data_IF_851873133876
#
_entry.id   IF_851873133876
#
_cell.length_a   1.000
_cell.length_b   1.000
_cell.length_c   1.000
_cell.angle_alpha   90.00
_cell.angle_beta   90.00
_cell.angle_gamma   90.00
#
_symmetry.space_group_name_H-M   'P 1'
#
loop_
_entity.id
_entity.type
_entity.pdbx_description
1 polymer ?
#
# COMPACT_ATOMS: atom_id res chain seq x y z
N UNK A 1 1.16 -8.48 -17.35
CA UNK A 1 -0.14 -9.48 -17.24
C UNK A 1 -1.67 -8.60 -17.19
N UNK A 2 -2.57 -8.97 -17.93
CA UNK A 2 -3.69 -8.03 -17.54
C UNK A 2 -4.60 -8.56 -16.25
N UNK A 3 -5.43 -7.50 -15.94
CA UNK A 3 -5.96 -8.14 -14.48
C UNK A 3 -7.17 -7.43 -15.18
N UNK A 4 -8.75 -7.77 -14.45
CA UNK A 4 -9.50 -6.76 -13.88
C UNK A 4 -9.24 -5.74 -13.24
N UNK A 5 -8.99 -4.19 -13.81
CA UNK A 5 -9.24 -3.42 -12.17
C UNK A 5 -10.86 -3.25 -11.92
N UNK A 6 -10.40 -3.05 -10.63
CA UNK A 6 -11.78 -2.82 -9.55
C UNK A 6 -12.00 -1.71 -9.05
N UNK A 7 -13.38 -0.93 -8.98
CA UNK A 7 -13.77 -0.30 -8.21
C UNK A 7 -14.79 -0.73 -7.87
N UNK A 8 -14.74 -0.30 -6.40
CA UNK A 8 -15.95 -0.35 -5.50
C UNK A 8 -16.35 -2.13 -5.62
N UNK A 9 -15.17 -2.49 -6.15
CA UNK A 9 -15.65 -4.25 -5.92
C UNK A 9 -16.30 -4.47 -7.04
N UNK A 10 -16.40 -3.77 -8.03
CA UNK A 10 -17.03 -4.14 -9.35
C UNK A 10 -15.74 -4.10 -10.44
N UNK A 11 -15.76 -4.55 -11.60
CA UNK A 11 -15.17 -4.68 -13.16
C UNK A 11 -15.19 -3.22 -13.49
N UNK A 12 -14.38 -2.61 -13.77
CA UNK A 12 -14.65 -0.98 -14.33
C UNK A 12 -13.85 -1.12 -15.53
N UNK A 13 -12.56 -1.52 -15.78
CA UNK A 13 -11.66 -1.12 -17.04
C UNK A 13 -10.19 -2.24 -16.91
N UNK A 14 -9.96 -2.77 -18.19
CA UNK A 14 -8.84 -3.85 -18.00
C UNK A 14 -7.71 -2.58 -17.54
N UNK A 15 -7.17 -4.04 -16.40
CA UNK A 15 -5.43 -3.12 -15.89
C UNK A 15 -4.23 -4.37 -16.28
N UNK A 16 -3.31 -3.65 -15.45
CA UNK A 16 -2.11 -4.82 -15.57
C UNK A 16 -1.83 -4.78 -13.80
N UNK A 17 -1.45 -6.54 -14.04
CA UNK A 17 -1.25 -6.65 -12.49
C UNK A 17 0.24 -5.52 -11.93
N UNK A 18 1.20 -5.35 -12.43
CA UNK A 18 2.04 -4.14 -12.54
C UNK A 18 1.90 -2.76 -11.88
N UNK A 19 0.55 -2.52 -12.29
CA UNK A 19 0.26 -0.83 -12.02
C UNK A 19 -0.21 -1.27 -10.33
N UNK A 20 -1.19 -2.42 -9.68
CA UNK A 20 -0.73 -2.29 -8.60
C UNK A 20 0.20 -1.99 -7.49
N UNK A 21 1.48 -2.78 -7.78
CA UNK A 21 2.68 -2.80 -7.22
C UNK A 21 3.61 -1.35 -7.24
N UNK A 22 3.06 -0.84 -8.50
CA UNK A 22 3.79 0.53 -8.93
C UNK A 22 2.86 1.65 -7.43
N UNK A 23 2.16 1.63 -7.67
CA UNK A 23 1.23 2.36 -6.47
C UNK A 23 1.18 1.85 -4.90
N UNK A 24 1.94 0.89 -4.29
CA UNK A 24 2.36 0.61 -3.60
C UNK A 24 4.33 0.99 -3.55
N UNK A 25 4.97 1.09 -4.20
CA UNK A 25 6.25 1.75 -4.61
C UNK A 25 6.00 2.53 -4.09
N UNK A 26 5.12 3.94 -4.84
CA UNK A 26 4.72 4.82 -4.59
C UNK A 26 4.44 5.70 -3.40
N UNK A 27 3.97 5.04 -2.36
CA UNK A 27 3.51 5.00 -1.28
C UNK A 27 4.77 4.65 -0.45
N UNK A 28 5.17 3.72 -0.15
CA UNK A 28 6.89 3.42 0.47
C UNK A 28 7.91 4.33 0.29
N UNK A 29 8.14 5.13 -1.11
CA UNK A 29 9.09 6.01 -1.44
C UNK A 29 8.95 7.41 -0.47
N UNK A 30 7.79 7.20 -0.21
CA UNK A 30 7.40 8.67 0.76
C UNK A 30 7.01 8.37 2.04
N UNK A 31 7.60 6.75 2.39
CA UNK A 31 7.38 6.82 3.68
C UNK A 31 8.80 6.98 4.32
N UNK A 32 9.49 6.28 3.32
CA UNK A 32 11.30 6.41 3.52
C UNK A 32 11.64 8.05 3.25
N UNK A 33 11.06 8.48 2.65
CA UNK A 33 11.82 10.13 2.64
C UNK A 33 11.19 10.65 4.28
N UNK A 34 9.54 10.40 4.26
CA UNK A 34 9.25 10.70 5.90
C UNK A 34 10.50 10.34 7.05
N UNK A 35 10.33 9.11 7.17
CA UNK A 35 11.97 8.79 8.32
C UNK A 35 13.20 9.66 8.12
N UNK A 36 13.49 9.85 7.11
CA UNK A 36 14.64 10.73 6.62
C UNK A 36 14.29 12.23 7.47
N UNK A 37 13.11 12.54 6.64
CA UNK A 37 13.08 14.05 7.46
C UNK A 37 12.91 14.04 8.70
N UNK A 38 12.09 12.70 9.86
CA UNK A 38 12.22 12.50 10.86
C UNK A 38 13.12 12.36 11.27
N UNK A 39 14.31 11.92 11.00
CA UNK A 39 15.60 11.18 11.85
C UNK A 39 16.79 12.58 12.74
N UNK A 40 16.67 13.78 12.01
CA UNK A 40 17.04 14.60 12.75
C UNK A 40 16.63 14.96 13.68
N UNK A 41 15.26 15.09 13.98
CA UNK A 41 14.17 15.49 15.36
C UNK A 41 13.88 13.92 15.82
N UNK A 42 14.32 12.93 15.92
CA UNK A 42 13.99 11.77 16.63
C UNK A 42 15.19 11.18 17.31
N UNK A 43 16.31 11.14 16.46
CA UNK A 43 17.47 10.69 16.97
C UNK A 43 18.50 11.98 17.71
N UNK A 44 17.82 12.86 19.16
CA UNK A 44 18.39 13.63 19.59
C UNK A 44 18.72 13.14 21.24
N UNK A 45 20.00 13.65 21.64
CA UNK A 45 20.53 13.25 22.58
C UNK A 45 20.01 14.24 23.84
N UNK A 46 19.40 13.81 25.32
CA UNK A 46 18.98 14.80 26.15
C UNK A 46 19.66 14.29 27.48
N UNK A 47 20.11 15.24 27.80
CA UNK A 47 20.98 15.32 29.32
C UNK A 47 20.90 16.47 30.21
N UNK A 48 19.82 17.15 30.65
CA UNK A 48 19.48 18.32 31.40
C UNK A 48 19.57 18.16 33.09
N UNK A 49 19.47 16.83 33.73
CA UNK A 49 19.72 16.58 34.98
C UNK A 49 17.87 16.68 35.17
N UNK A 50 17.74 15.94 36.43
CA UNK A 50 16.35 16.47 36.69
C UNK A 50 15.22 17.31 36.31
N UNK A 51 15.49 18.05 36.23
CA UNK A 51 14.49 19.37 35.56
C UNK A 51 14.77 19.86 34.53
N UNK A 52 15.68 19.26 33.84
CA UNK A 52 16.28 19.92 32.10
C UNK A 52 16.99 21.45 32.43
N UNK A 53 17.33 21.95 33.54
CA UNK A 53 18.31 23.23 33.48
C UNK A 53 19.99 22.75 33.88
N UNK A 54 20.14 22.25 33.86
CA UNK A 54 21.58 21.75 33.83
C UNK A 54 22.07 22.12 35.19
N UNK A 55 20.93 22.18 36.21
CA UNK A 55 21.58 22.72 37.91
C UNK A 55 22.99 22.22 38.08
N UNK A 56 23.20 20.82 38.25
CA UNK A 56 24.12 20.28 38.86
C UNK A 56 25.58 20.21 37.50
N UNK A 57 25.54 20.79 36.36
CA UNK A 57 26.75 21.50 35.75
C UNK A 57 26.38 22.30 35.50
N UNK A 58 26.05 23.10 35.55
CA UNK A 58 26.19 24.73 35.63
C UNK A 58 26.47 24.98 33.70
N UNK A 59 27.46 26.12 33.37
CA UNK A 59 27.86 26.32 32.03
C UNK A 59 28.58 25.37 31.34
N UNK A 60 28.74 23.63 31.40
CA UNK A 60 29.17 23.13 31.44
C UNK A 60 28.37 22.22 30.60
N UNK A 61 26.90 22.29 30.66
CA UNK A 61 26.08 21.33 30.49
C UNK A 61 25.70 21.14 29.67
N UNK A 62 25.41 22.26 28.61
CA UNK A 62 25.32 22.09 26.55
C UNK A 62 26.53 21.37 26.73
N UNK A 63 27.72 21.64 26.51
CA UNK A 63 29.23 20.90 26.58
C UNK A 63 29.42 19.19 26.75
N UNK A 64 28.69 19.20 27.67
CA UNK A 64 28.62 17.57 27.92
C UNK A 64 27.87 16.67 27.18
N UNK A 65 26.53 17.16 27.18
CA UNK A 65 25.29 16.87 26.28
C UNK A 65 25.57 16.69 24.64
N UNK A 66 26.48 17.87 24.11
CA UNK A 66 26.94 17.91 23.21
C UNK A 66 28.18 17.02 22.98
N UNK A 67 29.18 16.55 23.80
CA UNK A 67 29.71 15.55 23.99
C UNK A 67 29.13 14.09 23.70
N UNK A 68 28.16 14.07 24.85
CA UNK A 68 27.34 12.29 24.53
C UNK A 68 26.80 12.46 23.01
N UNK A 69 25.75 13.50 22.86
CA UNK A 69 25.53 13.39 21.32
C UNK A 69 26.26 12.61 20.58
N UNK A 70 27.78 13.46 20.34
CA UNK A 70 28.61 12.86 19.74
C UNK A 70 28.85 11.57 19.33
N UNK A 71 28.91 10.85 20.62
CA UNK A 71 29.29 9.10 21.32
C UNK A 71 28.28 8.50 20.82
N UNK A 72 27.07 9.23 20.82
CA UNK A 72 25.84 8.27 20.44
C UNK A 72 25.74 8.23 19.16
N UNK A 73 26.23 9.31 18.14
CA UNK A 73 25.55 9.75 16.59
C UNK A 73 24.19 10.34 16.85
N UNK A 74 24.09 11.21 17.58
CA UNK A 74 22.63 11.83 17.76
C UNK A 74 22.94 13.25 17.69
N UNK A 75 21.97 14.27 17.85
CA UNK A 75 22.05 15.49 18.21
C UNK A 75 21.59 16.16 19.10
N UNK A 76 22.30 17.19 19.92
CA UNK A 76 22.25 17.30 21.44
C UNK A 76 20.59 18.19 20.91
N UNK A 77 19.23 18.02 22.12
CA UNK A 77 18.73 18.58 22.59
C UNK A 77 18.61 19.81 22.41
N UNK A 78 17.59 21.03 22.18
CA UNK A 78 17.70 22.26 22.15
C UNK A 78 17.34 22.74 23.48
N UNK A 79 16.43 21.84 24.15
CA UNK A 79 15.71 22.04 25.65
C UNK A 79 15.76 21.14 25.97
N UNK A 80 17.11 20.33 27.24
CA UNK A 80 16.88 19.09 27.59
C UNK A 80 15.87 18.82 28.38
N UNK A 81 14.47 19.17 28.32
CA UNK A 81 13.22 18.72 29.02
C UNK A 81 12.75 17.34 28.55
N UNK A 82 13.11 16.27 29.76
CA UNK A 82 11.66 15.35 30.17
C UNK A 82 10.72 15.29 29.81
N UNK A 83 9.85 16.47 29.66
CA UNK A 83 8.55 16.65 29.18
C UNK A 83 7.90 16.58 27.66
N UNK A 84 9.25 16.78 27.03
CA UNK A 84 9.48 16.79 25.68
C UNK A 84 9.42 15.89 25.08
N UNK A 85 8.46 15.34 24.10
CA UNK A 85 7.68 13.55 23.88
C UNK A 85 7.62 13.92 22.48
N UNK A 86 6.95 14.99 21.70
CA UNK A 86 6.64 15.08 20.48
C UNK A 86 7.12 14.33 18.96
N UNK A 87 8.27 14.46 19.59
CA UNK A 87 9.26 13.65 18.43
C UNK A 87 9.18 12.07 18.19
N UNK A 88 8.81 11.69 19.85
CA UNK A 88 8.03 9.67 19.77
C UNK A 88 7.88 9.44 18.99
N UNK A 89 6.45 10.49 19.54
CA UNK A 89 4.73 10.39 19.25
C UNK A 89 4.74 10.84 17.50
N UNK A 90 5.91 11.57 17.28
CA UNK A 90 5.82 12.00 15.59
C UNK A 90 6.16 10.32 14.91
N UNK A 91 7.06 9.78 15.26
CA UNK A 91 7.14 8.39 15.22
C UNK A 91 6.44 7.21 15.08
N UNK A 92 5.95 7.48 16.03
CA UNK A 92 4.81 6.67 16.01
C UNK A 92 3.84 7.06 15.33
N UNK A 93 3.21 7.74 15.15
CA UNK A 93 2.59 8.60 14.20
C UNK A 93 2.88 7.70 12.27
N UNK A 94 3.94 8.38 11.84
CA UNK A 94 5.08 7.51 11.08
C UNK A 94 4.61 6.36 10.72
N UNK A 95 5.04 5.13 12.09
CA UNK A 95 5.09 3.71 11.75
C UNK A 95 3.56 3.78 11.61
N UNK A 96 2.37 4.49 11.97
CA UNK A 96 0.76 4.28 11.73
C UNK A 96 0.47 4.66 10.20
N UNK A 97 1.25 5.33 9.98
CA UNK A 97 0.76 5.47 8.43
C UNK A 97 1.37 4.37 7.54
N UNK A 98 3.02 4.19 7.62
CA UNK A 98 3.07 2.82 7.27
C UNK A 98 2.71 1.67 7.62
N UNK A 99 2.27 1.21 8.83
CA UNK A 99 1.13 0.24 9.02
C UNK A 99 0.28 0.17 8.13
N UNK A 100 -0.49 1.18 7.83
CA UNK A 100 -1.80 1.68 7.09
C UNK A 100 -1.42 0.69 6.06
N UNK A 101 -0.53 1.35 5.05
CA UNK A 101 0.00 0.83 3.77
C UNK A 101 0.16 -0.71 3.76
N UNK A 102 1.32 -1.01 4.83
CA UNK A 102 1.66 -2.45 4.65
C UNK A 102 0.02 -3.73 4.40
N UNK A 103 -0.82 -2.77 5.72
CA UNK A 103 -2.01 -3.47 6.38
C UNK A 103 -3.02 -3.37 4.78
N UNK A 104 -2.86 -2.26 4.00
CA UNK A 104 -3.64 -2.39 2.39
C UNK A 104 -3.27 -3.34 1.57
N UNK A 105 -1.94 -3.45 1.40
CA UNK A 105 -1.06 -4.24 0.61
C UNK A 105 -1.07 -5.49 0.74
N UNK A 106 -1.36 -6.36 2.29
CA UNK A 106 -1.59 -7.19 2.68
C UNK A 106 -3.23 -7.78 2.05
N UNK A 107 -4.40 -6.69 2.60
CA UNK A 107 -5.66 -7.11 2.09
C UNK A 107 -5.84 -7.19 0.78
N UNK A 108 -5.27 -6.45 -0.36
CA UNK A 108 -5.27 -6.18 -1.23
C UNK A 108 -4.49 -8.26 -1.61
N UNK A 109 -3.58 -8.37 -1.29
CA UNK A 109 -3.26 -9.91 -1.66
C UNK A 109 -3.88 -10.75 -1.25
N UNK A 110 -4.09 -10.59 0.11
CA UNK A 110 -5.63 -11.65 0.42
C UNK A 110 -6.98 -11.95 0.32
N UNK A 111 -7.03 -10.23 -0.47
CA UNK A 111 -8.79 -10.90 -1.70
C UNK A 111 -8.39 -11.18 -2.67
N UNK A 112 -6.57 -10.84 -3.36
CA UNK A 112 -6.60 -11.85 -4.77
C UNK A 112 -6.82 -13.42 -4.55
N UNK A 113 -6.69 -13.64 -2.89
CA UNK A 113 -6.18 -15.29 -2.89
C UNK A 113 -7.58 -15.62 -2.52
N UNK A 114 -8.50 -15.27 -2.22
CA UNK A 114 -10.00 -15.57 -2.46
C UNK A 114 -10.25 -16.82 -3.59
N UNK A 115 -10.68 -17.96 -3.01
CA UNK A 115 -11.23 -18.59 -4.31
C UNK A 115 -11.91 -18.23 -5.43
N UNK A 116 -12.90 -17.34 -5.48
CA UNK A 116 -13.63 -16.85 -6.43
C UNK A 116 -12.45 -15.82 -7.01
N UNK A 117 -11.81 -15.20 -6.81
CA UNK A 117 -10.77 -14.78 -7.86
C UNK A 117 -9.47 -15.53 -8.14
N UNK A 118 -8.93 -16.15 -6.78
CA UNK A 118 -7.80 -16.90 -7.23
C UNK A 118 -6.61 -16.22 -8.16
N UNK A 119 -6.27 -14.63 -8.16
CA UNK A 119 -5.29 -14.15 -8.99
C UNK A 119 -3.89 -14.57 -8.59
N UNK A 120 -3.59 -14.55 -7.27
CA UNK A 120 -2.20 -15.08 -7.12
C UNK A 120 -2.53 -15.67 -5.62
N UNK A 121 -1.10 -15.76 -5.05
CA UNK A 121 -0.91 -16.86 -3.94
C UNK A 121 0.40 -16.37 -3.26
N UNK A 122 0.25 -16.31 -2.08
CA UNK A 122 1.47 -15.89 -1.04
C UNK A 122 2.20 -17.18 -0.53
N UNK A 123 3.48 -16.89 -0.69
CA UNK A 123 4.09 -18.08 -0.52
C UNK A 123 4.12 -19.11 1.03
N UNK A 124 3.75 -19.80 0.88
CA UNK A 124 3.94 -21.37 2.13
C UNK A 124 5.25 -21.79 2.67
N UNK A 125 5.44 -20.68 3.83
CA UNK A 125 6.71 -20.98 5.05
C UNK A 125 6.88 -22.63 4.74
N UNK A 126 8.04 -22.99 5.06
CA UNK A 126 8.52 -24.23 5.20
C UNK A 126 8.21 -24.77 6.43
N UNK A 127 7.58 -25.80 6.49
CA UNK A 127 7.10 -26.95 7.71
C UNK A 127 5.79 -26.28 8.14
N UNK A 128 4.96 -25.10 7.53
CA UNK A 128 4.07 -25.12 7.83
C UNK A 128 2.77 -25.91 6.79
N UNK A 129 1.67 -26.16 7.74
CA UNK A 129 0.30 -26.65 6.83
C UNK A 129 -0.53 -25.60 6.80
N UNK A 130 -0.82 -25.95 5.91
CA UNK A 130 -2.20 -24.94 5.43
C UNK A 130 -3.62 -25.07 5.96
N UNK A 131 -3.95 -26.17 6.19
CA UNK A 131 -5.13 -26.45 6.60
C UNK A 131 -4.63 -28.21 7.50
N UNK A 132 -5.39 -28.24 9.02
CA UNK A 132 -5.09 -29.26 9.30
C UNK A 132 -6.18 -30.34 9.11
N UNK A 133 -7.44 -29.97 8.72
CA UNK A 133 -8.68 -30.54 7.89
C UNK A 133 -8.42 -30.58 6.87
N UNK A 134 -8.31 -29.77 5.87
CA UNK A 134 -8.38 -29.68 4.61
C UNK A 134 -6.90 -29.48 3.85
N UNK A 135 -6.51 -30.50 2.90
CA UNK A 135 -4.85 -29.90 2.75
C UNK A 135 -4.98 -29.36 1.23
N UNK A 136 -6.21 -29.40 0.79
CA UNK A 136 -6.27 -28.19 -0.55
C UNK A 136 -6.42 -26.77 0.19
N UNK A 137 -6.44 -26.65 1.08
CA UNK A 137 -7.41 -25.09 1.59
C UNK A 137 -5.59 -24.05 1.72
N UNK A 138 -5.61 -23.58 1.22
CA UNK A 138 -4.67 -21.89 0.90
C UNK A 138 -5.19 -20.93 1.69
N UNK A 139 -4.22 -20.92 2.90
CA UNK A 139 -4.92 -19.74 4.17
C UNK A 139 -4.00 -18.72 3.69
N UNK A 140 -4.00 -17.14 3.40
CA UNK A 140 -3.17 -16.41 3.70
C UNK A 140 -2.74 -16.07 4.45
N UNK A 141 -1.86 -17.09 5.68
CA UNK A 141 -1.40 -16.58 6.75
C UNK A 141 -0.10 -15.43 6.91
N UNK A 142 0.43 -15.23 6.00
CA UNK A 142 1.24 -14.27 6.10
C UNK A 142 0.61 -12.98 6.13
N UNK A 143 -0.09 -12.81 5.16
CA UNK A 143 -1.03 -11.40 4.71
C UNK A 143 -2.18 -11.39 6.10
N UNK A 144 -2.30 -12.59 6.57
CA UNK A 144 -3.79 -12.00 8.08
C UNK A 144 -2.24 -11.92 9.28
N UNK A 145 -1.58 -12.28 9.30
CA UNK A 145 -0.45 -11.64 10.27
C UNK A 145 -0.22 -10.36 10.39
N UNK A 146 0.27 -9.56 8.79
CA UNK A 146 0.42 -7.98 8.58
C UNK A 146 -0.83 -7.55 8.74
N UNK A 147 -1.78 -8.30 8.32
CA UNK A 147 -3.54 -7.10 8.57
C UNK A 147 -3.54 -6.98 10.48
N UNK A 148 -2.96 -7.94 11.06
CA UNK A 148 -3.39 -8.02 12.73
C UNK A 148 -2.43 -6.72 13.09
N UNK A 149 -1.26 -7.30 12.97
CA UNK A 149 -0.25 -6.42 13.15
C UNK A 149 -0.08 -5.05 12.74
N UNK A 150 -0.63 -4.76 11.34
CA UNK A 150 -0.69 -3.41 11.16
C UNK A 150 -2.01 -2.81 11.60
N UNK A 151 -2.94 -3.42 12.20
CA UNK A 151 -3.78 -3.02 13.53
C UNK A 151 -3.36 -2.51 14.75
N UNK A 152 -2.35 -3.13 15.28
CA UNK A 152 -2.13 -2.78 16.55
C UNK A 152 -0.97 -1.55 16.81
N UNK A 153 -0.02 -1.71 15.51
CA UNK A 153 0.78 -0.47 15.17
C UNK A 153 -0.08 0.85 15.00
N UNK A 154 -0.74 1.12 14.70
CA UNK A 154 -2.27 2.43 14.03
C UNK A 154 -3.06 2.93 15.74
N UNK A 155 -3.29 1.45 16.46
CA UNK A 155 -3.64 1.51 18.08
C UNK A 155 -2.74 2.17 18.70
N UNK A 156 -1.20 2.20 18.61
CA UNK A 156 -0.47 2.56 19.52
C UNK A 156 -0.27 4.66 18.99
N UNK A 157 -0.72 4.85 17.99
CA UNK A 157 -1.04 6.29 17.81
C UNK A 157 -1.62 6.97 19.12
N UNK A 158 -2.93 6.64 19.38
CA UNK A 158 -3.70 7.96 20.30
C UNK A 158 -2.95 7.50 21.40
N UNK A 159 -2.24 6.65 22.03
CA UNK A 159 -1.38 6.50 23.23
C UNK A 159 -0.36 7.35 23.37
N UNK A 160 0.34 7.18 22.35
CA UNK A 160 1.29 8.59 22.02
C UNK A 160 1.56 9.82 22.48
N UNK A 161 0.34 9.91 21.12
CA UNK A 161 -0.71 11.37 21.67
C UNK A 161 -1.12 11.86 23.02
N UNK A 162 -1.68 10.61 24.06
CA UNK A 162 -2.01 11.26 25.03
C UNK A 162 -0.42 11.05 25.91
N UNK A 163 0.52 10.21 25.65
CA UNK A 163 1.36 10.44 26.61
C UNK A 163 2.75 12.05 26.55
N UNK A 164 2.47 12.65 25.57
CA UNK A 164 2.85 13.58 25.47
C UNK A 164 2.06 14.95 26.29
N UNK A 165 1.02 14.43 27.29
CA UNK A 165 0.76 15.45 28.02
C UNK A 165 1.09 15.42 29.54
N UNK A 166 2.42 15.64 29.40
CA UNK A 166 3.05 15.40 30.92
C UNK A 166 2.90 16.34 31.53
N UNK A 167 2.66 16.84 32.60
CA UNK A 167 2.51 17.83 33.38
C UNK A 167 3.75 18.00 34.22
N UNK A 168 3.96 19.46 34.67
CA UNK A 168 5.23 19.64 35.33
C UNK A 168 6.44 19.66 34.29
N UNK A 169 8.19 19.67 35.16
CA UNK A 169 9.07 19.16 34.49
C UNK A 169 9.73 17.23 34.26
N UNK A 170 8.12 16.56 34.55
CA UNK A 170 8.40 15.23 34.55
C UNK A 170 7.43 14.66 34.99
N UNK A 171 6.92 12.96 34.49
CA UNK A 171 5.39 12.61 34.82
C UNK A 171 5.82 11.06 34.93
N UNK A 172 5.99 10.55 35.36
CA UNK A 172 5.97 8.58 35.24
C UNK A 172 5.38 8.42 34.54
N UNK A 173 3.70 8.70 34.75
CA UNK A 173 2.78 8.48 34.00
C UNK A 173 2.95 7.80 32.65
N UNK A 174 3.14 9.11 32.03
CA UNK A 174 3.02 9.92 30.45
C UNK A 174 4.27 8.96 29.89
N UNK A 175 5.46 8.51 30.90
CA UNK A 175 6.79 8.15 30.69
C UNK A 175 5.98 6.79 30.20
N UNK A 176 5.56 5.94 30.48
CA UNK A 176 5.51 4.89 31.26
C UNK A 176 4.66 4.54 29.79
N UNK A 177 3.40 5.53 29.46
CA UNK A 177 2.59 5.32 28.45
C UNK A 177 3.43 5.51 27.12
N UNK A 178 3.85 6.36 27.00
CA UNK A 178 4.90 6.23 25.79
C UNK A 178 5.51 5.58 25.79
N UNK A 179 7.05 4.99 26.65
CA UNK A 179 7.89 3.67 26.59
C UNK A 179 6.85 2.10 26.27
N UNK A 180 5.66 2.14 26.48
CA UNK A 180 4.62 1.30 26.25
C UNK A 180 4.51 0.87 24.51
N UNK A 181 4.12 2.42 24.20
CA UNK A 181 3.43 2.37 23.08
C UNK A 181 4.53 2.50 22.05
N UNK A 182 5.68 3.26 22.21
CA UNK A 182 7.00 2.39 21.18
C UNK A 182 7.53 1.78 20.95
N UNK A 183 7.82 0.60 22.08
CA UNK A 183 8.36 -0.75 22.40
C UNK A 183 7.44 -1.51 21.36
N UNK A 184 6.19 -1.41 21.81
CA UNK A 184 4.85 -2.38 20.66
C UNK A 184 4.94 -2.01 19.30
N UNK A 185 4.95 -0.27 19.24
CA UNK A 185 4.79 -0.11 17.69
C UNK A 185 6.12 -0.53 16.76
N UNK A 186 7.16 -0.17 17.80
CA UNK A 186 8.53 -0.56 16.51
C UNK A 186 8.36 -2.03 16.44
N UNK A 187 8.25 -3.18 17.30
CA UNK A 187 8.29 -4.51 17.49
C UNK A 187 7.28 -4.91 16.51
N UNK A 188 6.48 -4.35 16.42
CA UNK A 188 5.00 -4.91 15.93
C UNK A 188 5.57 -4.47 13.71
N UNK A 189 6.01 -3.22 13.82
CA UNK A 189 6.70 -2.51 13.09
C UNK A 189 7.68 -3.61 12.37
N UNK A 190 8.09 -4.14 12.71
CA UNK A 190 9.70 -4.92 11.88
C UNK A 190 8.76 -6.42 11.87
N UNK A 191 8.07 -6.74 12.36
CA UNK A 191 7.75 -8.05 12.28
C UNK A 191 7.09 -8.06 11.16
N UNK A 192 5.73 -7.40 11.12
CA UNK A 192 5.13 -6.89 9.84
C UNK A 192 5.89 -6.77 8.82
N UNK A 193 7.01 -5.34 8.37
CA UNK A 193 7.78 -5.72 7.29
C UNK A 193 8.37 -6.86 6.97
N UNK A 194 9.16 -7.38 7.85
CA UNK A 194 9.70 -8.75 7.51
C UNK A 194 8.94 -9.99 6.69
N UNK A 195 7.37 -9.87 7.56
CA UNK A 195 6.88 -10.81 6.55
C UNK A 195 6.12 -9.85 5.38
N UNK A 196 6.45 -8.40 5.23
CA UNK A 196 5.85 -8.23 4.25
C UNK A 196 6.71 -8.41 2.85
N UNK A 197 8.03 -8.41 3.22
CA UNK A 197 8.85 -8.81 2.23
C UNK A 197 9.40 -10.44 2.06
N UNK A 198 8.84 -11.05 3.24
CA UNK A 198 8.71 -12.79 2.40
C UNK A 198 6.97 -13.10 1.45
N UNK A 199 6.03 -12.56 1.53
CA UNK A 199 5.23 -12.39 0.55
C UNK A 199 5.24 -11.79 -0.56
N UNK A 200 6.16 -10.67 -0.53
CA UNK A 200 6.04 -9.68 -1.82
C UNK A 200 6.97 -10.80 -2.68
N UNK A 201 8.31 -11.67 -2.30
CA UNK A 201 9.16 -11.98 -2.57
C UNK A 201 8.93 -13.84 -2.93
N UNK A 202 7.99 -14.29 -2.37
CA UNK A 202 7.44 -15.32 -3.04
C UNK A 202 6.06 -15.31 -3.79
N UNK A 203 5.69 -13.94 -3.90
CA UNK A 203 4.47 -13.70 -4.56
C UNK A 203 3.84 -14.79 -5.50
N UNK A 204 3.22 -15.47 -5.68
CA UNK A 204 2.51 -16.33 -6.87
C UNK A 204 1.54 -15.68 -7.73
N UNK A 205 1.94 -15.55 -9.17
CA UNK A 205 0.50 -15.14 -10.16
C UNK A 205 0.13 -15.93 -10.74
N UNK A 206 -1.16 -16.16 -10.82
CA UNK A 206 -1.60 -16.41 -12.17
C UNK A 206 -2.44 -16.12 -13.06
N UNK A 207 -1.88 -15.86 -14.21
CA UNK A 207 -2.23 -15.19 -15.17
C UNK A 207 -3.10 -15.61 -16.10
N UNK A 208 -3.61 -17.14 -16.00
CA UNK A 208 -4.48 -17.71 -16.73
C UNK A 208 -5.60 -17.35 -15.99
N UNK A 209 -5.75 -17.36 -14.41
CA UNK A 209 -6.94 -17.18 -13.94
C UNK A 209 -7.16 -15.57 -13.82
N UNK A 210 -5.95 -14.76 -13.57
CA UNK A 210 -6.33 -13.39 -13.99
C UNK A 210 -7.27 -13.10 -15.56
N UNK A 211 -6.73 -13.79 -16.41
CA UNK A 211 -7.27 -13.48 -17.74
C UNK A 211 -8.74 -14.12 -18.02
N UNK A 212 -8.72 -15.04 -17.28
CA UNK A 212 -10.61 -15.92 -16.82
C UNK A 212 -11.49 -14.35 -15.86
N UNK A 213 -11.06 -14.39 -15.17
CA UNK A 213 -11.55 -13.13 -14.27
C UNK A 213 -11.82 -11.87 -15.29
N UNK A 214 -11.09 -11.39 -16.27
CA UNK A 214 -11.11 -10.51 -17.19
C UNK A 214 -12.48 -10.48 -17.74
N UNK A 215 -12.47 -12.05 -18.63
CA UNK A 215 -14.28 -12.57 -19.25
C UNK A 215 -15.25 -12.66 -18.46
N UNK A 216 -15.77 -12.74 -17.17
CA UNK A 216 -16.24 -13.17 -16.19
C UNK A 216 -17.44 -12.36 -16.38
N UNK A 217 -17.43 -11.17 -17.38
CA UNK A 217 -18.39 -9.68 -17.27
C UNK A 217 -19.22 -10.13 -18.88
N UNK A 218 -18.60 -11.35 -19.77
CA UNK A 218 -18.91 -11.50 -21.62
C UNK A 218 -18.63 -9.91 -22.04
N UNK A 219 -17.24 -9.21 -22.10
CA UNK A 219 -16.92 -8.29 -22.89
C UNK A 219 -17.65 -6.93 -22.09
N UNK A 220 -18.21 -7.24 -20.95
CA UNK A 220 -18.49 -5.47 -20.48
C UNK A 220 -17.52 -4.60 -19.45
N UNK A 221 -16.65 -5.25 -19.52
CA UNK A 221 -15.49 -4.49 -19.09
C UNK A 221 -14.62 -3.78 -19.93
N UNK A 222 -15.06 -3.86 -21.47
CA UNK A 222 -14.58 -2.96 -22.61
C UNK A 222 -15.70 -2.20 -23.02
N UNK A 223 -16.69 -2.02 -22.17
CA UNK A 223 -17.73 -0.75 -22.89
C UNK A 223 -17.33 0.56 -23.17
N UNK A 224 -16.53 0.84 -22.36
CA UNK A 224 -16.01 2.24 -22.51
C UNK A 224 -15.32 2.53 -23.34
N UNK A 225 -14.32 1.19 -24.09
CA UNK A 225 -13.20 1.39 -25.54
C UNK A 225 -14.14 1.33 -26.71
N UNK A 226 -15.53 0.49 -26.51
CA UNK A 226 -16.83 0.94 -27.65
C UNK A 226 -17.39 1.85 -27.53
N UNK A 227 -17.59 2.91 -26.34
CA UNK A 227 -18.18 4.03 -26.38
C UNK A 227 -17.77 5.24 -26.61
N UNK A 228 -16.01 5.09 -26.75
CA UNK A 228 -15.04 5.79 -27.10
C UNK A 228 -15.13 5.87 -28.41
N UNK A 229 -14.57 5.00 -29.16
CA UNK A 229 -14.51 4.95 -30.55
C UNK A 229 -15.78 4.63 -31.35
N UNK A 230 -16.75 4.41 -31.16
CA UNK A 230 -17.92 5.00 -31.72
C UNK A 230 -18.27 6.47 -31.15
N UNK A 231 -18.07 7.14 -30.20
CA UNK A 231 -18.30 8.18 -29.86
C UNK A 231 -17.81 9.79 -31.04
N UNK A 232 -16.51 8.90 -31.45
CA UNK A 232 -15.62 9.62 -31.97
C UNK A 232 -16.30 9.89 -33.21
N UNK A 233 -17.31 9.09 -34.00
CA UNK A 233 -18.18 8.87 -35.46
C UNK A 233 -19.49 9.61 -34.95
N UNK A 234 -20.37 9.56 -34.17
CA UNK A 234 -21.83 9.60 -33.63
C UNK A 234 -22.17 10.46 -32.68
N UNK A 235 -20.85 11.15 -32.14
CA UNK A 235 -20.49 11.75 -30.62
C UNK A 235 -20.49 11.29 -29.17
N UNK A 236 -19.88 11.51 -28.39
CA UNK A 236 -20.36 10.96 -26.58
C UNK A 236 -21.64 10.53 -26.63
N UNK A 237 -22.80 11.39 -26.59
CA UNK A 237 -23.86 11.40 -25.75
C UNK A 237 -24.27 9.97 -26.64
N UNK A 238 -24.28 10.04 -27.83
CA UNK A 238 -25.12 9.06 -28.79
C UNK A 238 -24.54 7.91 -28.40
N UNK A 239 -23.48 7.84 -28.22
CA UNK A 239 -22.66 6.39 -28.24
C UNK A 239 -22.73 6.29 -26.81
N UNK A 240 -23.26 6.59 -25.77
CA UNK A 240 -23.14 6.35 -24.44
C UNK A 240 -24.41 5.37 -24.65
N UNK A 241 -25.73 6.42 -24.88
CA UNK A 241 -26.65 5.41 -24.96
C UNK A 241 -26.68 4.61 -25.20
N UNK A 242 -26.05 4.35 -26.88
CA UNK A 242 -26.39 2.70 -27.77
C UNK A 242 -25.58 2.38 -26.37
N UNK A 243 -24.42 1.88 -26.27
CA UNK A 243 -23.48 1.45 -25.89
C UNK A 243 -24.30 1.11 -24.51
N UNK A 244 -25.07 1.79 -23.47
CA UNK A 244 -25.71 1.67 -22.47
C UNK A 244 -26.66 0.78 -22.32
N UNK A 245 -27.56 0.97 -23.54
CA UNK A 245 -28.67 0.13 -23.90
C UNK A 245 -27.99 -1.14 -24.17
N UNK A 246 -27.32 -1.80 -25.02
CA UNK A 246 -26.94 -3.12 -24.90
C UNK A 246 -26.09 -3.45 -23.99
N UNK A 247 -25.08 -2.78 -23.12
CA UNK A 247 -24.88 -3.29 -21.82
C UNK A 247 -25.95 -3.67 -20.51
N UNK A 248 -27.16 -3.05 -20.53
CA UNK A 248 -28.58 -3.40 -19.94
C UNK A 248 -28.89 -4.60 -20.25
N UNK A 249 -28.92 -4.91 -21.69
CA UNK A 249 -29.78 -6.06 -22.26
C UNK A 249 -28.75 -7.01 -22.13
N UNK A 250 -27.62 -6.83 -21.88
CA UNK A 250 -25.90 -8.13 -21.76
C UNK A 250 -26.93 -8.20 -20.47
N UNK A 251 -26.34 -7.64 -19.50
CA UNK A 251 -26.70 -7.79 -17.84
C UNK A 251 -27.45 -8.66 -17.68
N UNK A 252 -28.78 -8.06 -18.24
CA UNK A 252 -30.35 -8.45 -17.88
C UNK A 252 -30.66 -9.86 -18.25
N UNK A 253 -30.58 -9.94 -19.73
CA UNK A 253 -30.56 -10.92 -20.61
C UNK A 253 -29.48 -12.30 -20.31
N UNK A 254 -28.34 -11.91 -19.82
CA UNK A 254 -27.34 -13.04 -19.79
C UNK A 254 -26.30 -13.31 -21.24
N UNK A 255 -26.58 -12.56 -22.02
CA UNK A 255 -26.38 -12.16 -23.66
C UNK A 255 -24.80 -11.98 -23.53
N UNK A 256 -23.51 -12.36 -24.17
CA UNK A 256 -22.54 -11.63 -24.24
C UNK A 256 -22.88 -10.67 -25.17
N UNK A 257 -21.88 -9.19 -24.22
CA UNK A 257 -22.25 -7.97 -25.02
C UNK A 257 -21.53 -7.86 -26.47
N UNK A 258 -20.43 -8.93 -27.20
CA UNK A 258 -20.07 -8.98 -28.21
C UNK A 258 -21.67 -8.87 -28.89
N UNK A 259 -22.62 -9.77 -29.08
CA UNK A 259 -23.11 -10.15 -29.95
C UNK A 259 -24.49 -9.20 -29.81
N UNK A 260 -24.70 -8.45 -28.64
CA UNK A 260 -25.95 -7.53 -28.81
C UNK A 260 -25.12 -6.20 -29.38
N UNK A 261 -23.82 -5.90 -29.84
CA UNK A 261 -23.10 -4.78 -30.19
C UNK A 261 -22.99 -5.51 -32.03
N UNK A 262 -23.02 -6.86 -32.01
CA UNK A 262 -22.79 -7.31 -33.42
C UNK A 262 -24.59 -7.03 -34.25
N UNK A 263 -25.13 -6.99 -33.55
CA UNK A 263 -26.62 -7.26 -33.60
C UNK A 263 -27.10 -5.97 -33.79
N UNK A 264 -27.12 -4.56 -33.42
CA UNK A 264 -27.66 -3.25 -32.86
C UNK A 264 -27.28 -2.14 -34.77
N UNK A 265 -27.85 -1.97 -35.56
CA UNK A 265 -28.04 -1.64 -36.56
C UNK A 265 -27.15 -0.04 -36.24
N UNK A 266 -27.59 0.39 -35.20
CA UNK A 266 -27.25 1.82 -34.59
C UNK A 266 -25.12 1.80 -34.56
N UNK A 267 -24.98 0.44 -34.64
CA UNK A 267 -23.57 0.32 -34.18
C UNK A 267 -23.04 -0.59 -35.32
N UNK A 268 -23.50 -1.35 -35.76
CA UNK A 268 -22.80 -2.00 -37.17
C UNK A 268 -23.17 -1.12 -38.26
N UNK A 269 -23.70 -0.11 -38.36
CA UNK A 269 -23.39 0.68 -39.88
C UNK A 269 -21.86 1.80 -39.65
N UNK A 270 -21.53 1.63 -38.03
CA UNK A 270 -19.74 2.39 -38.30
C UNK A 270 -19.19 1.17 -37.96
N UNK A 271 -19.35 0.14 -37.14
CA UNK A 271 -18.30 -0.53 -36.45
C UNK A 271 -18.58 -2.16 -37.21
N UNK A 272 -18.01 -2.75 -38.41
CA UNK A 272 -17.73 -3.68 -38.36
C UNK A 272 -17.23 -5.25 -37.48
N UNK A 273 -18.02 -6.21 -37.76
CA UNK A 273 -17.47 -7.62 -36.89
C UNK A 273 -16.56 -7.26 -36.32
N UNK A 274 -15.43 -7.40 -37.29
CA UNK A 274 -13.48 -7.58 -36.50
C UNK A 274 -13.16 -6.04 -36.02
N UNK A 275 -13.64 -4.91 -36.57
CA UNK A 275 -13.75 -3.96 -35.46
C UNK A 275 -13.83 -3.96 -34.08
N UNK A 276 -15.51 -4.37 -33.88
CA UNK A 276 -15.70 -4.90 -32.94
C UNK A 276 -15.09 -5.83 -32.15
N UNK A 277 -14.66 -7.08 -32.73
CA UNK A 277 -13.79 -7.92 -31.76
C UNK A 277 -12.80 -7.16 -31.13
N UNK A 278 -11.94 -6.62 -32.27
CA UNK A 278 -10.47 -5.87 -31.93
C UNK A 278 -10.78 -5.05 -31.10
N UNK A 279 -11.67 -4.04 -30.76
CA UNK A 279 -12.21 -3.41 -29.14
C UNK A 279 -12.62 -3.85 -28.21
N UNK A 280 -12.84 -5.23 -28.47
CA UNK A 280 -13.44 -6.13 -27.31
C UNK A 280 -12.60 -6.84 -26.80
N UNK A 281 -10.47 -6.80 -27.03
CA UNK A 281 -9.54 -7.26 -26.32
C UNK A 281 -9.44 -6.42 -25.56
N UNK A 282 -9.57 -7.22 -24.09
CA UNK A 282 -9.37 -6.16 -23.35
C UNK A 282 -7.55 -6.13 -22.87
N UNK A 283 -6.46 -6.70 -23.61
CA UNK A 283 -5.20 -6.88 -23.48
C UNK A 283 -4.60 -5.49 -24.30
N UNK A 284 -5.56 -5.28 -25.26
CA UNK A 284 -5.26 -3.62 -25.99
C UNK A 284 -5.45 -2.52 -25.49
N UNK A 285 -6.34 -2.49 -23.71
CA UNK A 285 -7.11 -1.31 -23.20
C UNK A 285 -6.45 -1.25 -21.94
N UNK A 286 -5.30 -1.16 -21.82
CA UNK A 286 -4.32 -1.32 -20.28
C UNK A 286 -3.91 0.17 -20.19
N UNK A 287 -4.00 1.34 -21.02
CA UNK A 287 -3.48 2.07 -21.01
C UNK A 287 -1.99 2.06 -20.63
N UNK A 288 -1.06 3.41 -19.74
CA UNK A 288 0.25 2.98 -19.52
C UNK A 288 0.31 2.42 -18.44
N UNK A 289 -0.34 1.39 -17.94
CA UNK A 289 -0.23 0.55 -16.90
C UNK A 289 0.93 -0.14 -16.86
N UNK A 290 2.02 -0.51 -17.88
CA UNK A 290 2.81 -0.92 -18.17
C UNK A 290 3.83 -0.55 -17.75
N UNK A 291 3.98 0.94 -18.72
CA UNK A 291 4.47 1.85 -18.55
C UNK A 291 4.73 2.89 -17.04
N UNK A 292 3.96 3.37 -16.55
CA UNK A 292 3.48 3.17 -14.69
C UNK A 292 4.40 2.82 -14.05
N UNK A 293 4.79 0.93 -14.15
CA UNK A 293 4.85 -0.24 -13.54
C UNK A 293 6.52 -0.12 -14.02
N UNK A 294 7.10 -0.05 -14.98
CA UNK A 294 8.29 -0.24 -15.26
C UNK A 294 8.99 1.42 -14.60
N UNK A 295 8.37 2.14 -14.57
CA UNK A 295 8.75 3.59 -13.92
C UNK A 295 8.89 3.35 -12.49
N UNK A 296 7.67 2.83 -11.78
CA UNK A 296 8.08 2.49 -10.62
C UNK A 296 9.02 1.99 -10.34
N UNK A 297 9.03 0.80 -10.87
CA UNK A 297 10.45 -0.36 -10.98
C UNK A 297 11.65 0.36 -10.34
N UNK A 298 12.07 1.21 -11.50
CA UNK A 298 13.17 2.20 -11.64
C UNK A 298 13.09 2.88 -10.10
N UNK A 299 12.44 3.67 -10.32
CA UNK A 299 12.51 4.69 -8.91
C UNK A 299 13.01 3.56 -7.57
N UNK A 300 12.03 3.04 -7.88
CA UNK A 300 11.80 1.91 -6.08
C UNK A 300 13.43 1.02 -6.24
N UNK A 301 14.15 0.72 -7.06
CA UNK A 301 15.77 0.24 -7.00
C UNK A 301 16.88 0.97 -6.96
N UNK A 302 16.69 2.83 -7.55
CA UNK A 302 17.36 3.70 -6.99
C UNK A 302 17.23 3.59 -5.55
N UNK A 303 15.92 4.18 -5.01
CA UNK A 303 15.72 4.42 -3.71
C UNK A 303 16.67 3.49 -2.84
N UNK A 304 16.62 1.81 -3.16
CA UNK A 304 16.74 0.89 -2.68
C UNK A 304 18.26 0.78 -2.71
N UNK A 305 18.89 1.30 -3.41
CA UNK A 305 20.83 1.53 -3.58
C UNK A 305 20.73 2.61 -2.84
N UNK A 306 20.37 3.61 -2.90
CA UNK A 306 20.68 4.80 -1.58
C UNK A 306 20.33 4.59 -0.14
N UNK A 307 19.43 3.66 0.18
CA UNK A 307 19.41 3.00 1.22
C UNK A 307 19.93 2.53 1.86
N UNK A 308 20.98 1.59 0.73
CA UNK A 308 22.04 0.56 1.27
C UNK A 308 23.27 0.99 1.09
N UNK A 309 23.51 2.60 0.68
CA UNK A 309 24.52 3.42 0.92
C UNK A 309 24.75 3.92 2.18
N UNK A 310 23.99 4.88 2.53
CA UNK A 310 23.36 5.02 3.46
C UNK A 310 23.98 4.19 4.88
N UNK A 311 23.55 2.95 4.88
CA UNK A 311 23.37 2.07 5.89
C UNK A 311 25.11 1.41 6.32
N UNK A 312 25.94 2.14 5.04
CA UNK A 312 27.19 1.26 5.27
C UNK A 312 28.38 2.78 5.02
N UNK A 313 27.57 3.98 5.63
CA UNK A 313 28.64 4.91 5.74
C UNK A 313 28.10 5.41 7.43
N UNK A 314 27.37 4.89 8.20
CA UNK A 314 27.09 4.66 9.76
C UNK A 314 27.77 4.03 10.52
#
# INVERSE_FOLDING_TARGET
MPIAGRTHGQHAVPATFGYKPAVWIDEMIRHVERFRQLAPRLFVAMLGGGAGTFASLGGQGPRVQAGMGTILNMLPMTVPARTIGDHLAENICLLGLLAATCGKIAREIYTLMKTEYGEVEEPVPAGTVGSSTMPQKRNPKLCQDIIAASAEVRAAVPLALEAMQTEHEADRTTSLVMETAEARACIATGDMLARLVEVLRGLRLDPVRMRKNLDLGGGLIMAEAVMLDLGATIGRQHAHDVVYDAAQAAFVEGRPFAALLAEDPRITTHLNPPAIEKLLDPTAYTGLCAEIARDAAVRARATAAEIAQESIAD
#
